data_IF_437281262243
#
_entry.id   IF_437281262243
#
_cell.length_a   1.000
_cell.length_b   1.000
_cell.length_c   1.000
_cell.angle_alpha   90.00
_cell.angle_beta   90.00
_cell.angle_gamma   90.00
#
_symmetry.space_group_name_H-M   'P 1'
#
loop_
_entity.id
_entity.type
_entity.pdbx_description
1 polymer ?
#
# COMPACT_ATOMS: atom_id res chain seq x y z
N UNK A 1 5.73 -4.32 -39.10
CA UNK A 1 5.78 -5.93 -39.04
C UNK A 1 4.71 -5.89 -37.62
N UNK A 2 3.70 -6.19 -38.33
CA UNK A 2 2.43 -6.31 -37.03
C UNK A 2 2.63 -7.21 -36.08
N UNK A 3 3.64 -7.82 -36.29
CA UNK A 3 3.44 -9.17 -34.92
C UNK A 3 4.33 -8.40 -33.82
N UNK A 4 5.15 -7.51 -34.17
CA UNK A 4 6.12 -6.60 -33.16
C UNK A 4 5.44 -5.79 -32.31
N UNK A 5 4.56 -5.14 -33.12
CA UNK A 5 3.84 -3.71 -32.44
C UNK A 5 2.93 -5.08 -31.25
N UNK A 6 2.45 -5.83 -31.48
CA UNK A 6 1.58 -6.62 -30.78
C UNK A 6 1.88 -6.81 -29.50
N UNK A 7 3.26 -8.05 -29.80
CA UNK A 7 4.49 -8.06 -28.80
C UNK A 7 4.35 -7.50 -27.93
N UNK A 8 4.51 -6.26 -28.60
CA UNK A 8 5.41 -4.97 -27.65
C UNK A 8 4.02 -4.28 -26.96
N UNK A 9 2.82 -4.19 -27.34
CA UNK A 9 1.69 -4.12 -26.17
C UNK A 9 1.32 -4.74 -25.25
N UNK A 10 1.36 -6.59 -25.61
CA UNK A 10 1.20 -7.11 -24.81
C UNK A 10 2.19 -7.50 -23.42
N UNK A 11 3.28 -7.27 -24.12
CA UNK A 11 4.48 -6.95 -23.15
C UNK A 11 4.51 -5.59 -21.99
N UNK A 12 3.90 -4.67 -22.73
CA UNK A 12 3.35 -3.57 -21.23
C UNK A 12 1.88 -3.51 -20.53
N UNK A 13 1.17 -4.60 -20.84
CA UNK A 13 0.07 -4.47 -20.46
C UNK A 13 0.83 -5.69 -19.36
N UNK A 14 1.15 -6.59 -19.00
CA UNK A 14 1.96 -7.40 -18.10
C UNK A 14 2.53 -6.73 -17.13
N UNK A 15 3.25 -5.48 -17.46
CA UNK A 15 3.87 -4.52 -16.94
C UNK A 15 3.16 -4.07 -16.01
N UNK A 16 1.89 -3.42 -16.71
CA UNK A 16 1.41 -2.77 -16.16
C UNK A 16 0.03 -3.61 -15.09
N UNK A 17 0.02 -4.67 -15.21
CA UNK A 17 -0.43 -5.78 -14.36
C UNK A 17 0.13 -5.89 -13.19
N UNK A 18 1.61 -6.10 -13.07
CA UNK A 18 2.21 -6.14 -12.63
C UNK A 18 2.63 -5.22 -10.84
N UNK A 19 2.13 -3.77 -11.90
CA UNK A 19 2.06 -2.60 -11.02
C UNK A 19 0.94 -2.54 -10.02
N UNK A 20 -0.39 -2.91 -10.51
CA UNK A 20 -1.39 -3.00 -9.70
C UNK A 20 -1.49 -4.03 -8.42
N UNK A 21 -1.11 -5.00 -8.82
CA UNK A 21 -0.98 -6.37 -8.47
C UNK A 21 -0.26 -5.87 -7.04
N UNK A 22 1.02 -5.01 -7.30
CA UNK A 22 2.05 -4.03 -6.41
C UNK A 22 1.03 -2.94 -5.62
N UNK A 23 0.44 -2.21 -5.94
CA UNK A 23 -0.35 -1.19 -5.52
C UNK A 23 -1.43 -2.30 -4.51
N UNK A 24 -2.25 -3.13 -5.04
CA UNK A 24 -2.89 -3.71 -4.30
C UNK A 24 -2.33 -4.53 -3.23
N UNK A 25 -1.37 -5.06 -2.83
CA UNK A 25 -0.21 -5.70 -2.16
C UNK A 25 0.24 -4.46 -0.89
N UNK A 26 0.63 -3.17 -1.15
CA UNK A 26 0.78 -2.18 -0.78
C UNK A 26 -0.56 -1.91 0.35
N UNK A 27 -1.49 -1.29 -0.37
CA UNK A 27 -3.09 -1.57 0.46
C UNK A 27 -2.99 -2.24 1.42
N UNK A 28 -2.86 -3.76 1.19
CA UNK A 28 -3.23 -4.83 1.73
C UNK A 28 -2.27 -4.31 2.96
N UNK A 29 -1.22 -4.37 2.90
CA UNK A 29 -0.25 -4.15 3.83
C UNK A 29 -0.17 -2.29 5.06
N UNK A 30 -1.21 -1.56 4.30
CA UNK A 30 -1.79 -0.35 4.91
C UNK A 30 -2.55 -0.48 5.64
N UNK A 31 -3.52 -1.56 5.10
CA UNK A 31 -4.94 -1.74 6.16
C UNK A 31 -4.14 -3.02 7.39
N UNK A 32 -2.99 -3.51 7.37
CA UNK A 32 -2.81 -4.60 8.18
C UNK A 32 -2.09 -4.17 9.45
N UNK A 33 -1.59 -2.97 8.87
CA UNK A 33 -0.72 -2.05 9.88
C UNK A 33 -1.87 -1.15 10.38
N UNK A 34 -3.35 -0.69 10.08
CA UNK A 34 -4.32 0.27 10.61
C UNK A 34 -5.05 -0.79 11.72
N UNK A 35 -5.14 -1.76 11.00
CA UNK A 35 -5.58 -3.27 12.44
C UNK A 35 -4.75 -3.53 13.37
N UNK A 36 -3.00 -3.33 13.21
CA UNK A 36 -2.63 -3.90 14.23
C UNK A 36 -2.10 -2.39 15.00
N UNK A 37 -2.25 -1.48 15.04
CA UNK A 37 -2.50 -0.06 15.29
C UNK A 37 -3.40 -0.20 16.41
N UNK A 38 -4.69 -0.13 15.89
CA UNK A 38 -6.26 -0.17 16.86
C UNK A 38 -5.76 -1.67 17.80
N UNK A 39 -5.44 -2.37 17.62
CA UNK A 39 -5.05 -3.69 18.47
C UNK A 39 -3.89 -2.91 19.74
N UNK A 40 -2.55 -2.48 19.31
CA UNK A 40 -1.58 -1.80 19.74
C UNK A 40 -2.61 -0.74 21.24
N UNK A 41 -3.04 -0.40 20.49
CA UNK A 41 -4.20 0.96 21.69
C UNK A 41 -5.28 0.32 22.37
N UNK A 42 -5.69 -0.36 21.85
CA UNK A 42 -6.99 -1.02 23.00
C UNK A 42 -6.58 -2.25 23.84
N UNK A 43 -5.13 -2.81 23.81
CA UNK A 43 -4.52 -3.76 24.57
C UNK A 43 -3.84 -3.57 25.86
N UNK A 44 -3.38 -1.67 25.84
CA UNK A 44 -3.12 -1.31 27.07
C UNK A 44 -3.26 -1.06 27.83
N UNK A 45 -4.83 -0.79 27.77
CA UNK A 45 -5.65 -0.68 29.04
C UNK A 45 -6.19 -1.62 29.71
N UNK A 46 -6.34 -2.81 29.38
CA UNK A 46 -5.97 -3.52 29.83
C UNK A 46 -4.99 -4.02 30.98
N UNK A 47 -3.85 -3.85 30.09
CA UNK A 47 -2.62 -4.83 30.66
C UNK A 47 -2.19 -4.40 31.84
N UNK A 48 -2.28 -2.26 31.65
CA UNK A 48 -2.08 -1.65 32.94
C UNK A 48 -3.03 -1.99 33.69
N UNK A 49 -3.82 -1.96 33.68
CA UNK A 49 -5.33 -2.31 34.74
C UNK A 49 -5.02 -3.35 35.37
N UNK A 50 -4.92 -4.23 34.74
CA UNK A 50 -4.48 -5.87 35.19
C UNK A 50 -3.26 -5.98 36.57
N UNK A 51 -2.25 -5.03 36.43
CA UNK A 51 -1.19 -5.32 36.87
C UNK A 51 -1.00 -4.12 38.36
N UNK A 52 -2.04 -3.25 38.14
CA UNK A 52 -2.06 -2.29 38.97
C UNK A 52 -2.69 -2.29 40.39
N UNK A 53 -3.22 -2.99 41.00
CA UNK A 53 -4.13 -2.70 42.10
C UNK A 53 -4.00 -3.69 43.47
N UNK A 54 -3.02 -4.95 42.90
CA UNK A 54 -3.10 -6.10 43.75
C UNK A 54 -2.02 -5.96 44.72
N UNK A 55 -0.47 -5.63 43.99
CA UNK A 55 0.75 -5.77 44.89
C UNK A 55 1.52 -4.75 45.66
N UNK A 56 0.88 -3.27 45.17
CA UNK A 56 1.43 -2.06 45.66
C UNK A 56 0.72 -0.89 46.68
N UNK A 57 0.45 -1.19 47.95
CA UNK A 57 -0.21 -0.03 49.14
C UNK A 57 0.61 1.24 49.39
N UNK A 58 1.81 1.23 48.97
CA UNK A 58 2.42 2.39 49.40
C UNK A 58 2.21 3.48 48.40
N UNK A 59 3.04 4.57 49.07
CA UNK A 59 2.76 5.76 47.47
C UNK A 59 3.94 5.97 46.71
N UNK A 60 5.22 5.58 47.33
CA UNK A 60 6.10 5.11 46.43
C UNK A 60 6.24 4.33 45.47
N UNK A 61 5.38 2.99 45.45
CA UNK A 61 4.82 2.43 44.88
C UNK A 61 3.97 3.29 43.93
N UNK A 62 3.11 3.89 43.92
CA UNK A 62 2.00 4.45 43.13
C UNK A 62 2.87 5.72 42.45
N UNK A 63 3.84 6.37 42.70
CA UNK A 63 4.66 7.10 42.16
C UNK A 63 5.43 6.00 40.85
N UNK A 64 5.76 4.83 41.33
CA UNK A 64 6.59 4.16 40.29
C UNK A 64 5.68 3.67 39.20
N UNK A 65 4.45 3.08 39.34
CA UNK A 65 3.29 3.24 38.58
C UNK A 65 2.24 4.25 37.61
N UNK A 66 2.36 5.48 38.58
CA UNK A 66 2.45 6.42 37.13
C UNK A 66 3.63 7.23 36.04
N UNK A 67 4.87 6.44 36.22
CA UNK A 67 6.06 6.55 35.74
C UNK A 67 6.19 5.82 34.73
N UNK A 68 5.97 4.37 35.08
CA UNK A 68 5.44 3.29 34.49
C UNK A 68 4.58 3.36 33.57
N UNK A 69 3.80 3.53 33.76
CA UNK A 69 2.49 3.41 33.05
C UNK A 69 2.50 4.90 31.77
N UNK A 70 3.31 6.16 32.14
CA UNK A 70 3.38 6.82 31.31
C UNK A 70 4.97 6.49 30.33
N UNK A 71 5.97 6.15 30.56
CA UNK A 71 6.77 5.02 30.22
C UNK A 71 6.15 4.17 28.64
N UNK A 72 5.74 3.50 29.36
CA UNK A 72 4.82 2.00 28.36
C UNK A 72 4.13 3.36 27.51
N UNK A 73 2.82 3.99 28.00
CA UNK A 73 2.20 4.51 27.01
C UNK A 73 3.04 5.93 26.22
N UNK A 74 4.11 6.08 26.35
CA UNK A 74 5.10 7.04 25.50
C UNK A 74 5.69 6.20 24.00
N UNK A 75 5.91 4.67 24.78
CA UNK A 75 6.59 3.40 24.05
C UNK A 75 5.59 3.28 22.59
N UNK A 76 4.44 2.90 23.10
CA UNK A 76 3.22 2.90 22.63
C UNK A 76 3.09 3.98 21.22
N UNK A 77 2.64 4.67 21.76
CA UNK A 77 2.67 6.33 21.28
C UNK A 77 3.59 6.57 20.10
N UNK A 78 5.24 6.44 20.40
CA UNK A 78 6.32 6.31 19.34
C UNK A 78 5.98 4.94 18.66
N UNK A 79 5.79 3.94 18.34
CA UNK A 79 5.21 2.62 18.04
C UNK A 79 4.20 3.31 16.83
N UNK A 80 3.05 3.57 17.29
CA UNK A 80 2.18 4.06 16.40
C UNK A 80 2.62 4.74 15.90
N UNK A 81 3.22 6.02 16.28
CA UNK A 81 3.55 7.22 14.78
C UNK A 81 4.40 6.22 13.59
N UNK A 82 5.87 4.88 14.35
CA UNK A 82 6.60 4.48 13.29
C UNK A 82 5.37 4.19 12.21
N UNK A 83 4.49 3.23 12.79
CA UNK A 83 3.60 2.28 12.23
C UNK A 83 2.79 3.21 11.04
N UNK A 84 2.03 4.66 11.78
CA UNK A 84 1.52 5.39 10.85
C UNK A 84 2.38 6.16 9.70
N UNK A 85 3.75 6.67 9.83
CA UNK A 85 4.53 6.80 9.08
C UNK A 85 5.09 5.81 7.93
N UNK A 86 4.97 4.25 8.23
CA UNK A 86 5.03 3.49 7.16
C UNK A 86 3.85 2.90 6.53
N UNK A 87 2.91 3.31 7.03
CA UNK A 87 1.43 3.27 6.48
C UNK A 87 1.60 4.29 5.40
N UNK A 88 1.48 5.35 5.54
CA UNK A 88 1.57 6.20 4.35
C UNK A 88 2.40 6.51 3.36
N UNK A 89 3.48 5.76 3.58
CA UNK A 89 4.92 5.82 2.65
C UNK A 89 3.96 4.28 2.11
N UNK A 90 3.46 3.19 2.27
CA UNK A 90 2.80 2.12 1.19
C UNK A 90 1.45 2.81 0.63
N UNK A 91 0.90 3.53 1.15
CA UNK A 91 0.10 4.59 0.38
C UNK A 91 0.52 5.04 -0.88
N UNK A 92 1.18 6.01 -0.45
CA UNK A 92 1.78 6.85 -1.81
C UNK A 92 2.82 5.66 -3.36
N UNK A 93 3.09 4.98 -2.30
CA UNK A 93 3.74 4.01 -2.91
C UNK A 93 2.94 2.98 -4.13
N UNK A 94 1.37 2.76 -3.84
CA UNK A 94 0.23 2.14 -4.09
C UNK A 94 -0.16 3.46 -5.17
N UNK A 95 -0.03 4.93 -5.08
CA UNK A 95 -0.64 5.30 -6.07
C UNK A 95 0.76 5.81 -7.10
N UNK A 96 1.57 5.55 -6.83
CA UNK A 96 2.69 5.57 -7.79
C UNK A 96 2.54 4.73 -8.90
N UNK A 97 2.65 3.30 -7.94
CA UNK A 97 2.47 1.93 -8.86
C UNK A 97 1.29 2.39 -9.64
N UNK A 98 -0.26 2.68 -9.60
CA UNK A 98 -0.90 2.68 -10.46
C UNK A 98 -0.85 3.63 -11.38
N UNK A 99 -0.32 5.03 -10.76
CA UNK A 99 -0.06 5.89 -12.26
C UNK A 99 0.83 5.31 -12.76
N UNK A 100 2.37 4.52 -12.62
CA UNK A 100 2.97 3.70 -13.82
C UNK A 100 1.82 2.89 -14.44
N UNK A 101 1.03 2.35 -14.07
CA UNK A 101 0.50 1.03 -14.46
C UNK A 101 -0.66 1.77 -15.62
N UNK A 102 -1.14 2.43 -15.47
CA UNK A 102 -2.11 3.50 -16.29
C UNK A 102 -1.26 4.49 -17.25
N UNK A 103 -0.31 4.79 -16.96
CA UNK A 103 0.94 4.97 -18.15
C UNK A 103 1.46 3.98 -19.22
N UNK A 104 1.61 2.55 -19.01
CA UNK A 104 2.12 1.50 -19.48
C UNK A 104 0.98 1.42 -20.59
N UNK A 105 -0.87 0.99 -19.42
CA UNK A 105 -1.79 0.47 -20.36
C UNK A 105 -1.92 1.71 -21.32
N UNK A 106 -2.12 3.05 -21.22
CA UNK A 106 -2.10 4.26 -22.27
C UNK A 106 -1.39 3.99 -23.73
N UNK A 107 0.03 3.54 -23.17
CA UNK A 107 1.12 3.19 -24.43
C UNK A 107 0.87 2.09 -25.11
N UNK A 108 0.09 1.27 -24.26
CA UNK A 108 -0.03 0.17 -25.33
C UNK A 108 -1.56 0.14 -25.76
N UNK A 109 -2.20 1.38 -25.44
CA UNK A 109 -3.59 1.33 -26.38
C UNK A 109 -3.27 2.36 -27.82
N UNK A 110 -2.12 3.13 -27.72
CA UNK A 110 -1.51 3.77 -28.35
C UNK A 110 -1.02 2.95 -29.56
N UNK A 111 0.08 1.93 -29.38
CA UNK A 111 0.50 0.91 -30.05
C UNK A 111 -0.56 0.39 -31.04
N UNK A 112 -1.80 -0.41 -30.43
CA UNK A 112 -2.90 -1.12 -30.71
C UNK A 112 -3.57 -0.28 -31.98
N UNK A 113 -4.01 1.62 -31.60
CA UNK A 113 -4.44 1.99 -32.72
C UNK A 113 -3.75 2.28 -33.65
N UNK A 114 -2.63 2.42 -33.57
CA UNK A 114 -1.52 2.55 -34.62
C UNK A 114 -1.01 1.57 -35.22
N UNK A 115 -1.11 0.52 -35.00
CA UNK A 115 -1.30 -0.84 -35.77
C UNK A 115 -2.50 -1.28 -36.55
N UNK A 116 -3.77 -1.54 -36.24
CA UNK A 116 -4.80 -0.95 -36.55
C UNK A 116 -4.80 0.02 -37.99
N UNK A 117 -4.94 0.73 -37.40
CA UNK A 117 -4.73 2.10 -38.46
C UNK A 117 -3.94 2.12 -39.46
N UNK A 118 -2.72 1.50 -39.71
CA UNK A 118 -1.92 1.01 -40.22
C UNK A 118 -2.45 -0.27 -41.83
N UNK A 119 -2.93 -1.19 -40.87
CA UNK A 119 -4.05 -2.44 -41.39
C UNK A 119 -4.79 -1.68 -42.29
N UNK A 120 -5.49 -0.89 -41.72
CA UNK A 120 -6.93 -0.07 -42.48
C UNK A 120 -6.31 0.55 -43.87
N UNK A 121 -5.26 1.38 -43.94
CA UNK A 121 -4.89 2.35 -45.07
C UNK A 121 -3.92 1.23 -45.76
N UNK A 122 -3.80 0.41 -45.68
CA UNK A 122 -2.91 -0.74 -46.90
C UNK A 122 -3.93 -1.48 -47.60
N UNK A 123 -5.41 -1.49 -47.19
CA UNK A 123 -6.07 -1.63 -48.09
C UNK A 123 -7.26 -0.75 -49.03
N UNK A 124 -6.55 -0.03 -49.58
CA UNK A 124 -7.19 0.46 -50.88
C UNK A 124 -6.81 -0.07 -52.24
N UNK A 125 -6.96 -0.84 -52.64
CA UNK A 125 -6.71 -1.95 -54.40
C UNK A 125 -7.02 -2.89 -54.18
N UNK A 126 -8.10 -3.34 -54.10
CA UNK A 126 -8.83 -4.13 -54.67
C UNK A 126 -10.43 -4.43 -55.09
N UNK A 127 -10.83 -3.35 -56.17
CA UNK A 127 -11.90 -4.25 -56.86
C UNK A 127 -12.03 -3.13 -58.26
N UNK A 128 -11.72 -3.21 -59.23
CA UNK A 128 -12.19 -3.15 -60.51
C UNK A 128 -12.38 -1.27 -60.82
#
# INVERSE_FOLDING_TARGET
>A
MPNHDADEAARLLVIADRYFAQASAARGLAAAIDQRRISLTTRLDPCVRRHLPEVWSSNAAEVSRMRLTRMIARDIWVACEQLLETRTALIQNAEEAEAQAFVLQGRAAEINSTATNHHDNRSPDTLV
#
